data_IF_079321024764
#
_entry.id   IF_079321024764
#
_cell.length_a   1.000
_cell.length_b   1.000
_cell.length_c   1.000
_cell.angle_alpha   90.00
_cell.angle_beta   90.00
_cell.angle_gamma   90.00
#
_symmetry.space_group_name_H-M   'P 1'
#
loop_
_entity.id
_entity.type
_entity.pdbx_description
1 polymer ?
#
# COMPACT_ATOMS: atom_id res chain seq x y z
N UNK A 1 -27.44 -4.45 -9.10
CA UNK A 1 -27.15 -3.26 -9.12
C UNK A 1 -27.42 -2.20 -8.15
N UNK A 2 -28.52 -2.49 -7.15
CA UNK A 2 -28.41 -1.55 -5.93
C UNK A 2 -27.85 -1.80 -5.12
N UNK A 3 -27.73 -3.10 -4.28
CA UNK A 3 -26.34 -3.19 -3.36
C UNK A 3 -24.38 -2.84 -3.70
N UNK A 4 -24.61 -3.00 -5.05
CA UNK A 4 -23.08 -2.28 -5.70
C UNK A 4 -23.01 -0.58 -5.31
N UNK A 5 -24.61 0.10 -5.72
CA UNK A 5 -24.49 1.55 -5.47
C UNK A 5 -24.87 2.00 -4.31
N UNK A 6 -25.04 0.90 -3.21
CA UNK A 6 -25.43 1.35 -1.78
C UNK A 6 -23.69 1.36 -1.18
N UNK A 7 -23.46 0.20 -1.84
CA UNK A 7 -21.84 0.06 -1.00
C UNK A 7 -20.92 1.30 -1.45
N UNK A 8 -20.92 1.62 -2.78
CA UNK A 8 -19.77 2.79 -3.05
C UNK A 8 -20.37 4.07 -2.39
N UNK A 9 -21.91 4.40 -2.27
CA UNK A 9 -22.34 5.66 -1.62
C UNK A 9 -21.63 5.45 -0.04
N UNK A 10 -21.82 4.33 0.90
CA UNK A 10 -21.37 4.35 2.18
C UNK A 10 -19.62 4.01 2.66
N UNK A 11 -19.37 3.66 1.46
CA UNK A 11 -18.01 3.74 1.58
C UNK A 11 -17.56 5.44 1.05
N UNK A 12 -17.94 6.04 0.30
CA UNK A 12 -17.95 7.44 0.00
C UNK A 12 -17.95 8.54 1.42
N UNK A 13 -19.28 7.94 2.01
CA UNK A 13 -19.36 8.57 3.05
C UNK A 13 -18.71 8.27 4.30
N UNK A 14 -18.33 7.08 4.67
CA UNK A 14 -17.11 6.88 5.50
C UNK A 14 -16.13 7.38 5.28
N UNK A 15 -15.28 7.56 3.98
CA UNK A 15 -14.07 8.22 3.89
C UNK A 15 -14.26 10.14 3.90
N UNK A 16 -15.60 10.78 3.97
CA UNK A 16 -16.10 11.74 3.85
C UNK A 16 -15.94 12.47 5.68
N UNK A 17 -15.99 11.71 6.08
CA UNK A 17 -16.49 11.61 7.72
C UNK A 17 -14.83 11.57 8.16
N UNK A 18 -13.68 10.49 7.63
CA UNK A 18 -12.69 10.46 8.57
C UNK A 18 -12.10 11.57 8.17
N UNK A 19 -12.45 11.98 6.61
CA UNK A 19 -11.28 13.31 6.09
C UNK A 19 -11.49 14.52 6.82
N UNK A 20 -13.31 14.53 7.11
CA UNK A 20 -13.36 15.99 7.13
C UNK A 20 -13.10 15.99 8.93
N UNK A 21 -12.79 15.28 9.83
CA UNK A 21 -11.88 14.71 10.87
C UNK A 21 -10.98 15.51 10.89
N UNK A 22 -10.44 14.89 10.07
CA UNK A 22 -8.44 15.21 9.53
C UNK A 22 -8.65 17.32 9.49
N UNK A 23 -9.39 17.23 8.81
CA UNK A 23 -9.63 18.78 7.96
C UNK A 23 -10.00 19.74 9.37
N UNK A 24 -10.94 19.37 10.45
CA UNK A 24 -11.27 20.02 11.31
C UNK A 24 -10.19 20.33 12.21
N UNK A 25 -9.22 19.50 12.99
CA UNK A 25 -7.86 19.41 13.57
C UNK A 25 -6.89 20.14 12.77
N UNK A 26 -6.71 20.11 11.24
CA UNK A 26 -5.95 21.29 11.28
C UNK A 26 -6.74 22.83 10.95
N UNK A 27 -7.44 22.42 10.71
CA UNK A 27 -7.93 24.59 11.34
C UNK A 27 -8.03 24.61 12.44
N UNK A 28 -8.21 23.46 13.51
CA UNK A 28 -8.35 24.30 15.04
C UNK A 28 -6.66 23.98 15.19
N UNK A 29 -5.45 23.50 14.81
CA UNK A 29 -3.96 23.71 14.94
C UNK A 29 -3.90 24.88 14.21
N UNK A 30 -4.46 25.87 13.65
CA UNK A 30 -4.17 26.90 13.16
C UNK A 30 -3.56 26.60 11.23
N UNK A 31 -3.75 25.58 11.13
CA UNK A 31 -2.36 24.93 9.71
C UNK A 31 -3.30 25.33 8.73
N UNK A 32 -4.85 25.57 8.62
CA UNK A 32 -5.94 25.48 7.39
C UNK A 32 -6.45 26.79 6.85
N UNK A 33 -5.30 27.78 6.16
CA UNK A 33 -6.10 28.97 5.90
C UNK A 33 -8.24 28.69 5.44
N UNK A 34 -8.48 29.91 5.98
CA UNK A 34 -10.10 29.53 5.52
C UNK A 34 -10.46 29.42 4.45
N UNK A 35 -9.57 29.61 3.35
CA UNK A 35 -10.59 29.39 2.10
C UNK A 35 -10.30 27.78 1.82
N UNK A 36 -9.24 27.40 2.54
CA UNK A 36 -9.18 25.50 1.70
C UNK A 36 -10.32 25.15 3.26
N UNK A 37 -11.35 25.71 3.62
CA UNK A 37 -12.40 25.04 4.46
C UNK A 37 -13.42 24.80 3.69
N UNK A 38 -13.64 25.87 3.18
CA UNK A 38 -14.52 25.98 1.68
C UNK A 38 -15.08 24.28 0.68
N UNK A 39 -13.59 24.54 0.85
CA UNK A 39 -13.16 23.26 -0.40
C UNK A 39 -13.08 21.71 0.36
N UNK A 40 -12.75 21.76 0.96
CA UNK A 40 -12.75 20.89 2.52
C UNK A 40 -14.52 20.19 2.55
N UNK A 41 -15.26 21.11 2.38
CA UNK A 41 -16.90 21.07 2.57
C UNK A 41 -17.26 20.51 1.40
N UNK A 42 -16.97 21.22 0.11
CA UNK A 42 -17.41 20.99 -0.80
C UNK A 42 -16.83 19.48 -1.56
N UNK A 43 -15.78 18.98 -1.32
CA UNK A 43 -15.16 17.72 -0.97
C UNK A 43 -16.18 16.51 -0.41
N UNK A 44 -16.60 17.09 0.77
CA UNK A 44 -17.28 16.20 1.66
C UNK A 44 -18.18 15.84 1.81
N UNK A 45 -19.05 16.60 0.47
CA UNK A 45 -20.33 16.64 -0.22
C UNK A 45 -20.40 15.87 -1.66
N UNK A 46 -18.69 15.92 -2.23
CA UNK A 46 -19.19 15.40 -3.39
C UNK A 46 -18.49 13.86 -3.25
N UNK A 47 -17.86 13.44 -2.38
CA UNK A 47 -17.29 12.12 -2.49
C UNK A 47 -18.62 11.21 -1.80
N UNK A 48 -19.46 11.02 -1.05
CA UNK A 48 -20.32 10.31 -0.94
C UNK A 48 -21.34 10.74 -2.58
N UNK A 49 -21.07 11.58 -3.44
CA UNK A 49 -22.13 11.44 -4.72
C UNK A 49 -21.09 10.60 -5.75
N UNK A 50 -19.98 10.55 -5.71
CA UNK A 50 -19.06 10.15 -6.79
C UNK A 50 -19.08 8.43 -6.40
N UNK A 51 -19.10 8.50 -4.93
CA UNK A 51 -18.86 6.86 -4.70
C UNK A 51 -20.36 6.36 -5.49
N UNK A 52 -21.39 6.65 -4.94
CA UNK A 52 -22.47 5.93 -5.68
C UNK A 52 -22.68 6.18 -7.11
N UNK A 53 -22.02 6.97 -7.76
CA UNK A 53 -21.78 7.05 -9.60
C UNK A 53 -20.72 5.65 -9.90
N UNK A 54 -19.75 5.72 -9.04
CA UNK A 54 -18.74 4.70 -9.24
C UNK A 54 -19.64 3.52 -8.94
N UNK A 55 -20.55 3.20 -7.98
CA UNK A 55 -20.53 1.71 -7.78
C UNK A 55 -22.10 1.69 -8.89
N UNK A 56 -22.71 2.71 -9.23
CA UNK A 56 -23.49 2.50 -10.90
C UNK A 56 -23.03 2.09 -11.81
N UNK A 57 -21.60 2.12 -12.09
CA UNK A 57 -20.83 1.78 -13.26
C UNK A 57 -20.29 0.86 -13.18
N UNK A 58 -19.41 0.37 -12.05
CA UNK A 58 -19.52 -0.68 -11.11
C UNK A 58 -19.88 -2.04 -11.73
N UNK A 59 -21.28 -1.56 -11.30
CA UNK A 59 -22.49 -2.81 -11.05
C UNK A 59 -23.00 -2.95 -13.20
N UNK A 60 -23.02 -1.56 -13.75
CA UNK A 60 -23.28 -1.82 -15.25
C UNK A 60 -22.40 -2.60 -15.80
N UNK A 61 -21.09 -2.99 -15.80
CA UNK A 61 -19.77 -3.13 -16.08
C UNK A 61 -19.99 -4.77 -16.07
N UNK A 62 -20.37 -5.00 -14.72
CA UNK A 62 -20.63 -6.39 -14.27
C UNK A 62 -21.61 -7.02 -14.92
N UNK A 63 -22.43 -6.01 -15.17
CA UNK A 63 -23.78 -6.80 -16.00
C UNK A 63 -23.53 -7.03 -17.57
N UNK A 64 -22.71 -6.36 -18.19
CA UNK A 64 -22.65 -6.44 -19.65
C UNK A 64 -21.79 -7.59 -19.84
N UNK A 65 -20.70 -7.84 -19.35
CA UNK A 65 -19.47 -9.13 -19.33
C UNK A 65 -20.10 -10.48 -19.00
N UNK A 66 -21.26 -10.72 -17.93
CA UNK A 66 -21.92 -11.93 -17.79
C UNK A 66 -23.00 -11.98 -18.63
N UNK A 67 -24.02 -11.10 -19.77
CA UNK A 67 -25.08 -11.39 -20.59
C UNK A 67 -24.66 -11.95 -21.91
N UNK A 68 -23.03 -12.28 -22.19
CA UNK A 68 -22.88 -13.15 -23.38
C UNK A 68 -22.59 -14.30 -23.29
N UNK A 69 -22.30 -14.73 -21.70
CA UNK A 69 -21.92 -15.98 -21.61
C UNK A 69 -23.02 -16.79 -21.17
N UNK A 70 -24.13 -16.71 -21.16
CA UNK A 70 -25.37 -17.09 -21.43
C UNK A 70 -26.18 -17.40 -22.26
N UNK A 71 -26.28 -16.27 -23.31
CA UNK A 71 -26.91 -16.36 -24.84
C UNK A 71 -25.73 -17.73 -25.73
N UNK A 72 -24.82 -18.28 -25.41
CA UNK A 72 -23.66 -19.57 -25.95
C UNK A 72 -24.78 -21.00 -25.35
N UNK A 73 -24.91 -21.01 -24.30
CA UNK A 73 -25.77 -22.27 -24.12
C UNK A 73 -27.39 -22.82 -23.93
N UNK A 74 -28.31 -21.88 -24.59
CA UNK A 74 -29.59 -22.58 -24.56
C UNK A 74 -30.35 -22.65 -26.45
N UNK A 75 -29.41 -23.39 -26.53
CA UNK A 75 -29.86 -24.37 -28.02
C UNK A 75 -30.62 -25.55 -27.42
N UNK A 76 -31.68 -25.79 -26.88
CA UNK A 76 -32.08 -26.95 -26.58
C UNK A 76 -33.67 -26.68 -26.37
N UNK A 77 -34.34 -26.85 -27.53
CA UNK A 77 -35.85 -27.18 -27.84
C UNK A 77 -36.72 -27.14 -26.27
N UNK A 78 -37.82 -26.84 -26.05
CA UNK A 78 -39.28 -27.14 -25.83
C UNK A 78 -40.18 -26.18 -26.17
N UNK A 79 -40.96 -26.83 -27.44
CA UNK A 79 -41.76 -25.70 -28.31
C UNK A 79 -43.44 -26.43 -28.19
N UNK A 80 -44.04 -26.79 -27.21
CA UNK A 80 -45.19 -27.09 -26.83
C UNK A 80 -46.37 -27.11 -25.96
N UNK A 81 -47.21 -26.07 -25.59
CA UNK A 81 -48.11 -25.98 -25.07
C UNK A 81 -48.78 -24.48 -25.35
N UNK A 82 -49.45 -24.36 -25.86
CA UNK A 82 -50.57 -23.14 -26.60
C UNK A 82 -51.69 -22.52 -25.34
N UNK A 83 -51.55 -21.37 -25.28
CA UNK A 83 -53.14 -20.67 -25.05
C UNK A 83 -52.63 -19.17 -24.72
N UNK A 84 -53.44 -18.38 -25.28
CA UNK A 84 -53.55 -17.17 -24.78
C UNK A 84 -52.44 -15.95 -25.23
N UNK A 85 -52.36 -15.64 -26.49
CA UNK A 85 -50.67 -14.86 -25.94
C UNK A 85 -50.54 -13.41 -25.96
N UNK A 86 -51.66 -12.52 -25.86
CA UNK A 86 -51.46 -11.33 -24.95
C UNK A 86 -51.32 -11.48 -23.68
N UNK A 87 -52.20 -12.13 -22.44
CA UNK A 87 -52.08 -11.63 -21.27
C UNK A 87 -51.35 -12.78 -21.03
N UNK A 88 -50.89 -14.48 -21.87
CA UNK A 88 -49.82 -15.15 -21.70
C UNK A 88 -48.75 -14.29 -21.80
N UNK A 89 -48.39 -13.95 -22.81
CA UNK A 89 -46.86 -12.76 -22.93
C UNK A 89 -46.98 -11.68 -21.96
N UNK A 90 -48.08 -11.12 -21.57
CA UNK A 90 -47.47 -10.31 -20.28
C UNK A 90 -47.10 -10.61 -18.78
N UNK A 91 -47.97 -12.11 -18.94
CA UNK A 91 -47.42 -12.68 -17.59
C UNK A 91 -46.02 -13.67 -17.69
N UNK A 92 -46.17 -13.84 -18.77
CA UNK A 92 -44.74 -14.27 -19.01
C UNK A 92 -43.69 -13.34 -19.50
N UNK A 93 -43.48 -12.57 -19.58
CA UNK A 93 -42.77 -10.75 -19.90
C UNK A 93 -42.56 -10.51 -18.30
N UNK A 94 -43.49 -10.22 -17.96
CA UNK A 94 -43.94 -10.54 -16.06
C UNK A 94 -43.10 -11.52 -15.25
N UNK A 95 -43.46 -12.51 -15.67
CA UNK A 95 -42.64 -13.56 -14.66
C UNK A 95 -41.55 -14.41 -15.65
N UNK A 96 -41.15 -13.65 -16.57
CA UNK A 96 -39.51 -13.85 -17.08
C UNK A 96 -38.68 -12.52 -16.55
N UNK A 97 -39.65 -11.29 -16.49
CA UNK A 97 -38.46 -10.44 -15.91
C UNK A 97 -38.35 -10.11 -14.32
N UNK A 98 -39.47 -11.02 -13.48
CA UNK A 98 -38.81 -11.29 -12.33
C UNK A 98 -38.55 -12.19 -12.18
N UNK A 99 -38.65 -13.54 -12.69
CA UNK A 99 -37.63 -14.99 -12.35
C UNK A 99 -36.27 -14.16 -13.11
N UNK A 100 -36.08 -13.95 -14.19
CA UNK A 100 -34.87 -13.44 -14.72
C UNK A 100 -34.06 -12.20 -13.42
N UNK A 101 -35.08 -11.39 -12.59
CA UNK A 101 -34.18 -10.52 -11.59
C UNK A 101 -34.23 -11.67 -10.47
N UNK A 102 -35.33 -12.60 -10.01
CA UNK A 102 -35.10 -13.63 -8.76
C UNK A 102 -33.65 -15.14 -9.46
N UNK A 103 -33.51 -15.08 -10.40
CA UNK A 103 -32.31 -16.26 -11.41
C UNK A 103 -30.92 -15.11 -11.36
N UNK A 104 -31.45 -13.81 -11.46
CA UNK A 104 -30.26 -12.87 -11.53
C UNK A 104 -30.19 -12.24 -9.95
N UNK A 105 -30.68 -12.44 -8.95
CA UNK A 105 -30.45 -12.19 -7.84
C UNK A 105 -30.04 -13.72 -6.98
N UNK A 106 -29.82 -14.57 -7.82
CA UNK A 106 -29.30 -16.11 -7.26
C UNK A 106 -28.22 -16.44 -7.98
N UNK A 107 -28.28 -15.96 -9.74
CA UNK A 107 -26.83 -15.67 -10.17
C UNK A 107 -25.79 -14.42 -9.76
N UNK A 108 -26.44 -13.39 -9.03
CA UNK A 108 -25.70 -12.92 -8.42
C UNK A 108 -24.80 -13.56 -7.26
N UNK A 109 -23.42 -14.24 -7.86
CA UNK A 109 -23.04 -14.46 -6.87
C UNK A 109 -23.12 -13.55 -5.41
N UNK A 110 -23.37 -13.72 -4.11
CA UNK A 110 -22.87 -12.80 -3.43
C UNK A 110 -21.06 -12.68 -2.92
N UNK A 111 -20.88 -13.96 -3.74
CA UNK A 111 -18.97 -13.89 -3.95
C UNK A 111 -18.26 -13.09 -5.14
N UNK A 112 -18.44 -11.90 -4.31
CA UNK A 112 -17.60 -10.47 -4.79
C UNK A 112 -16.99 -10.34 -6.00
N UNK A 113 -17.43 -9.09 -6.32
CA UNK A 113 -17.07 -8.56 -7.79
C UNK A 113 -15.64 -8.67 -8.00
N UNK A 114 -15.05 -9.30 -7.16
CA UNK A 114 -12.98 -9.32 -6.97
C UNK A 114 -12.81 -10.68 -8.06
N UNK A 115 -13.77 -11.76 -8.25
CA UNK A 115 -14.15 -12.78 -9.06
C UNK A 115 -14.08 -13.35 -10.19
N UNK A 116 -14.38 -12.01 -11.27
CA UNK A 116 -14.06 -12.22 -12.33
C UNK A 116 -12.32 -11.87 -12.89
N UNK A 117 -12.22 -12.50 -13.79
CA UNK A 117 -10.76 -11.90 -13.97
C UNK A 117 -10.50 -10.57 -14.70
N UNK A 118 -11.15 -10.42 -15.78
CA UNK A 118 -11.36 -9.00 -16.16
C UNK A 118 -11.77 -7.72 -15.15
N UNK A 119 -13.25 -7.76 -14.52
CA UNK A 119 -13.03 -6.74 -13.89
C UNK A 119 -11.96 -6.75 -12.29
N UNK A 120 -11.48 -7.86 -11.96
CA UNK A 120 -10.30 -7.69 -10.78
C UNK A 120 -9.02 -6.96 -11.65
N UNK A 121 -8.69 -7.31 -12.90
CA UNK A 121 -7.53 -6.18 -13.92
C UNK A 121 -7.88 -5.50 -13.87
N UNK A 122 -9.12 -4.43 -14.36
CA UNK A 122 -9.50 -3.47 -13.95
C UNK A 122 -9.51 -2.42 -12.83
N UNK A 123 -10.18 -3.69 -11.24
CA UNK A 123 -10.15 -2.57 -10.23
C UNK A 123 -8.64 -2.78 -10.18
N UNK A 124 -7.45 -3.54 -10.46
CA UNK A 124 -6.16 -3.64 -9.97
C UNK A 124 -5.56 -2.26 -10.43
N UNK A 125 -5.72 -1.97 -12.31
CA UNK A 125 -5.27 -0.90 -13.07
C UNK A 125 -5.39 0.25 -12.13
N UNK A 126 -6.74 0.54 -11.66
CA UNK A 126 -7.43 1.89 -11.27
C UNK A 126 -6.64 1.68 -9.49
N UNK A 127 -6.76 0.94 -8.95
CA UNK A 127 -5.52 1.01 -7.84
C UNK A 127 -4.60 1.34 -7.61
N UNK A 128 -3.97 0.53 -8.92
CA UNK A 128 -2.04 1.43 -8.60
C UNK A 128 -2.29 2.69 -9.58
N UNK A 129 -3.45 3.04 -10.19
CA UNK A 129 -3.28 3.99 -10.96
C UNK A 129 -3.75 5.24 -10.14
N UNK A 130 -4.50 4.73 -8.69
CA UNK A 130 -4.94 5.51 -7.91
C UNK A 130 -3.38 5.43 -6.99
N UNK A 131 -2.75 4.70 -6.34
CA UNK A 131 -1.38 4.84 -5.75
C UNK A 131 -0.21 5.65 -6.30
N UNK A 132 -0.10 5.71 -7.79
CA UNK A 132 0.67 6.28 -8.64
C UNK A 132 0.50 7.88 -8.52
N UNK A 133 -0.35 7.91 -8.99
CA UNK A 133 -1.00 9.71 -8.83
C UNK A 133 -1.63 10.00 -7.27
N UNK A 134 -0.91 9.50 -6.76
CA UNK A 134 -1.71 9.93 -5.10
C UNK A 134 -1.32 11.14 -4.28
N UNK A 135 -0.18 11.28 -4.96
CA UNK A 135 0.70 12.53 -4.17
C UNK A 135 0.15 13.75 -5.35
N UNK A 136 -0.23 13.67 -6.30
CA UNK A 136 -0.85 14.79 -7.54
C UNK A 136 -2.24 14.54 -6.68
N UNK A 137 -2.83 13.58 -6.62
CA UNK A 137 -4.64 13.84 -6.20
C UNK A 137 -4.45 14.10 -4.53
N UNK A 138 -3.27 14.36 -3.54
CA UNK A 138 -3.90 14.45 -2.23
C UNK A 138 -4.17 15.82 -1.94
N UNK A 139 -3.61 16.68 -2.70
CA UNK A 139 -3.88 18.55 -2.44
C UNK A 139 -5.48 18.54 -2.82
N UNK A 140 -5.90 17.87 -3.96
CA UNK A 140 -6.97 17.93 -4.57
C UNK A 140 -8.23 16.75 -4.07
N UNK A 141 -7.43 16.14 -2.97
CA UNK A 141 -8.38 15.20 -2.14
C UNK A 141 -8.22 16.25 -0.61
N UNK A 142 -7.27 16.26 0.25
CA UNK A 142 -7.10 16.74 1.45
C UNK A 142 -6.58 18.07 1.78
N UNK A 143 -6.46 19.01 0.46
CA UNK A 143 -6.27 20.10 0.70
C UNK A 143 -4.49 20.37 1.17
N UNK A 144 -4.31 21.14 2.62
CA UNK A 144 -3.14 21.14 3.10
C UNK A 144 -2.48 20.28 4.09
N UNK A 145 -1.13 19.89 4.29
CA UNK A 145 -0.71 18.62 5.26
C UNK A 145 -0.38 17.71 3.85
N UNK A 146 -0.58 17.56 2.28
CA UNK A 146 0.21 16.69 1.64
C UNK A 146 1.47 15.91 2.02
N UNK A 147 2.20 17.18 2.54
CA UNK A 147 3.39 16.59 2.51
C UNK A 147 4.00 15.61 4.17
N UNK A 148 3.26 15.98 5.01
CA UNK A 148 3.03 15.03 6.24
C UNK A 148 2.94 13.70 5.94
N UNK A 149 1.20 13.83 4.88
CA UNK A 149 0.55 12.16 4.90
C UNK A 149 1.61 11.40 4.21
N UNK A 150 2.31 12.35 3.24
CA UNK A 150 3.11 11.28 2.39
C UNK A 150 4.27 10.92 2.63
N UNK A 151 4.75 11.90 4.35
CA UNK A 151 5.85 10.95 4.62
C UNK A 151 5.60 9.51 5.66
N UNK A 152 3.98 9.74 6.32
CA UNK A 152 3.55 9.03 7.29
C UNK A 152 3.29 7.76 6.30
N UNK A 153 2.79 7.82 4.74
CA UNK A 153 2.97 6.96 3.82
C UNK A 153 4.10 6.34 3.75
N UNK A 154 5.26 6.74 3.92
CA UNK A 154 6.34 6.17 3.25
C UNK A 154 6.91 5.48 4.73
N UNK A 155 6.68 6.07 6.14
CA UNK A 155 6.52 5.14 7.13
C UNK A 155 6.12 3.65 7.25
N UNK A 156 4.42 3.78 6.34
CA UNK A 156 3.84 2.29 6.57
C UNK A 156 4.93 1.24 5.28
N UNK A 157 5.14 2.31 4.05
CA UNK A 157 5.95 1.58 2.78
C UNK A 157 6.77 0.81 3.55
N UNK A 158 7.94 1.48 4.56
CA UNK A 158 9.11 1.01 5.28
C UNK A 158 8.51 -0.88 5.83
N UNK A 159 7.40 -0.48 6.61
CA UNK A 159 7.03 -1.57 7.55
C UNK A 159 6.29 -2.51 6.31
N UNK A 160 6.03 -2.38 4.81
CA UNK A 160 5.50 -3.46 3.56
C UNK A 160 6.72 -3.11 3.42
N UNK A 161 7.89 -2.82 3.20
CA UNK A 161 9.16 -4.05 2.66
C UNK A 161 9.30 -4.79 3.68
N UNK A 162 9.75 -4.59 5.08
CA UNK A 162 9.92 -5.78 5.73
C UNK A 162 9.17 -6.55 6.29
N UNK A 163 8.11 -6.39 5.80
CA UNK A 163 6.81 -7.65 6.07
C UNK A 163 7.20 -8.27 4.95
N UNK A 164 7.35 -8.03 3.66
CA UNK A 164 7.57 -8.47 2.24
C UNK A 164 9.07 -9.34 2.39
N UNK A 165 10.07 -8.90 3.37
CA UNK A 165 11.25 -9.52 3.63
C UNK A 165 11.24 -9.89 4.49
N UNK A 166 10.40 -10.27 5.38
CA UNK A 166 9.95 -11.66 6.36
C UNK A 166 9.46 -12.62 5.44
N UNK A 167 8.38 -12.42 4.48
CA UNK A 167 7.64 -13.79 4.08
C UNK A 167 8.81 -14.27 3.00
N UNK A 168 9.84 -13.93 3.01
CA UNK A 168 11.31 -14.72 2.13
C UNK A 168 11.51 -15.39 3.11
N UNK A 169 11.93 -14.70 3.98
CA UNK A 169 12.51 -16.12 5.11
C UNK A 169 11.56 -17.18 6.20
N UNK A 170 10.83 -16.40 6.26
CA UNK A 170 9.44 -17.39 7.01
C UNK A 170 9.00 -18.48 5.67
N UNK A 171 9.04 -18.14 4.73
CA UNK A 171 7.94 -18.37 3.36
C UNK A 171 9.20 -20.05 2.78
N UNK A 172 10.20 -19.41 2.43
CA UNK A 172 11.26 -19.85 1.80
C UNK A 172 12.06 -20.96 2.67
N UNK A 173 12.55 -20.38 3.82
CA UNK A 173 13.39 -20.85 5.15
C UNK A 173 12.41 -22.13 6.01
N UNK A 174 11.22 -21.96 6.06
CA UNK A 174 10.24 -22.02 7.26
C UNK A 174 10.70 -22.34 8.84
N UNK A 175 11.69 -21.31 8.81
CA UNK A 175 12.41 -21.19 10.25
C UNK A 175 11.49 -20.36 11.11
N UNK A 176 10.97 -19.63 11.95
CA UNK A 176 10.68 -18.75 13.10
C UNK A 176 11.95 -17.61 13.22
N UNK A 177 11.75 -16.81 12.77
CA UNK A 177 12.08 -15.42 12.67
C UNK A 177 12.26 -14.66 12.98
N UNK A 178 12.97 -14.34 14.63
CA UNK A 178 11.80 -12.66 15.28
C UNK A 178 13.51 -11.88 15.04
N UNK A 179 14.40 -12.03 14.77
CA UNK A 179 15.56 -11.03 14.33
C UNK A 179 15.73 -10.31 13.80
N UNK A 180 14.89 -10.54 12.66
CA UNK A 180 15.03 -9.82 11.46
C UNK A 180 15.18 -8.67 11.03
N UNK A 181 14.24 -7.98 12.08
CA UNK A 181 14.34 -6.19 12.49
C UNK A 181 15.75 -6.18 12.40
N UNK A 182 16.96 -6.83 13.30
CA UNK A 182 18.43 -6.55 13.65
C UNK A 182 19.00 -6.12 12.28
N UNK A 183 18.77 -6.94 11.46
CA UNK A 183 19.24 -6.59 9.36
C UNK A 183 18.92 -5.50 9.26
N UNK A 184 17.60 -4.87 9.25
CA UNK A 184 16.99 -3.35 9.22
C UNK A 184 17.87 -2.48 9.43
N UNK A 185 17.84 -3.20 10.58
CA UNK A 185 18.47 -1.91 11.90
C UNK A 185 20.20 -1.65 11.20
N UNK A 186 20.44 -2.72 11.36
CA UNK A 186 22.58 -2.72 10.41
C UNK A 186 22.18 -1.89 9.18
N UNK A 187 21.56 -2.01 8.36
CA UNK A 187 21.55 -1.92 7.27
C UNK A 187 21.19 -0.25 6.96
N UNK A 188 20.51 0.58 7.87
CA UNK A 188 19.97 1.75 8.05
C UNK A 188 21.13 2.49 9.05
N UNK A 189 21.80 2.13 9.87
CA UNK A 189 22.83 2.48 10.74
C UNK A 189 23.91 2.36 9.82
N UNK A 190 24.44 1.20 8.68
CA UNK A 190 25.30 1.37 7.78
C UNK A 190 25.67 2.87 6.95
N UNK A 191 23.80 3.23 6.34
CA UNK A 191 23.74 4.42 5.64
C UNK A 191 23.64 5.53 6.72
N UNK A 192 23.19 5.60 7.84
CA UNK A 192 22.93 6.46 8.56
C UNK A 192 24.67 7.08 8.92
N UNK A 193 25.12 6.14 9.41
CA UNK A 193 26.88 6.34 9.58
C UNK A 193 27.82 7.06 8.47
N UNK A 194 27.80 6.37 7.63
CA UNK A 194 28.44 7.27 6.30
C UNK A 194 27.77 8.15 5.51
N UNK A 195 26.26 7.81 5.78
CA UNK A 195 25.51 9.72 4.77
C UNK A 195 25.20 10.55 5.99
N UNK A 196 26.12 10.60 6.78
CA UNK A 196 25.96 11.81 7.87
C UNK A 196 27.31 12.90 7.92
N UNK A 197 27.24 13.15 9.27
CA UNK A 197 28.19 14.01 9.31
C UNK A 197 28.89 13.36 10.90
N UNK A 198 28.41 11.93 11.03
CA UNK A 198 29.09 11.08 11.59
C UNK A 198 30.22 10.20 11.00
N UNK A 199 30.35 10.15 9.87
CA UNK A 199 31.22 9.56 9.19
C UNK A 199 32.72 10.56 9.03
N UNK A 200 32.51 11.90 9.52
CA UNK A 200 33.46 12.71 9.31
C UNK A 200 34.06 12.63 10.61
N UNK A 201 33.24 12.30 11.65
CA UNK A 201 33.65 12.12 13.26
C UNK A 201 34.59 10.97 13.24
N UNK A 202 34.56 10.33 12.86
CA UNK A 202 34.65 8.62 12.84
C UNK A 202 36.00 8.39 12.13
N UNK A 203 35.92 9.29 10.77
CA UNK A 203 37.62 9.03 9.68
C UNK A 203 38.19 9.79 9.86
N UNK A 204 38.16 11.27 10.13
CA UNK A 204 38.27 12.54 9.64
C UNK A 204 38.33 12.96 8.49
N UNK A 205 37.63 12.12 6.90
CA UNK A 205 37.31 12.57 6.16
C UNK A 205 36.53 13.43 5.83
N UNK A 206 36.58 14.87 5.09
CA UNK A 206 35.55 15.41 4.77
C UNK A 206 35.26 15.57 3.64
N UNK A 207 34.59 14.94 2.80
CA UNK A 207 33.95 14.59 1.84
C UNK A 207 32.98 16.18 1.67
N UNK A 208 33.18 17.03 0.16
CA UNK A 208 32.20 17.55 -0.43
C UNK A 208 30.60 17.27 -0.26
N UNK A 209 30.03 18.09 0.83
CA UNK A 209 28.71 17.78 1.10
C UNK A 209 27.40 17.31 -0.34
N UNK A 210 28.04 18.45 -1.39
CA UNK A 210 27.77 18.22 -2.98
C UNK A 210 27.20 16.72 -3.52
N UNK A 211 28.65 15.71 -3.07
CA UNK A 211 28.99 14.52 -3.42
C UNK A 211 27.56 13.28 -2.80
N UNK A 212 27.90 13.86 -1.53
CA UNK A 212 27.12 12.81 -0.31
C UNK A 212 25.99 12.04 -0.88
N UNK A 213 24.91 13.17 -1.32
CA UNK A 213 23.56 12.50 -1.68
C UNK A 213 23.48 11.34 -2.63
N UNK A 214 24.71 11.71 -4.20
CA UNK A 214 25.38 10.63 -4.99
C UNK A 214 25.79 9.12 -4.27
N UNK A 215 26.16 8.93 -3.24
CA UNK A 215 26.80 7.66 -2.86
C UNK A 215 25.23 7.56 -2.37
N UNK A 216 24.15 7.74 -1.91
CA UNK A 216 23.17 6.56 -1.50
C UNK A 216 23.19 5.33 -2.26
N UNK A 217 22.92 5.49 -3.95
CA UNK A 217 22.75 4.42 -4.36
C UNK A 217 23.54 3.34 -4.65
N UNK A 218 25.17 3.44 -4.68
CA UNK A 218 25.78 2.47 -4.57
C UNK A 218 26.09 1.77 -2.80
N UNK A 219 25.61 3.01 -1.78
CA UNK A 219 25.62 2.81 -0.43
C UNK A 219 24.15 1.74 -0.13
N UNK A 220 22.97 1.70 -0.89
CA UNK A 220 22.11 1.02 -0.76
C UNK A 220 22.67 -0.58 -0.95
N UNK A 221 23.41 -0.92 -2.08
CA UNK A 221 23.83 -2.26 -2.64
C UNK A 221 25.04 -2.71 -1.11
N UNK A 222 25.80 -1.34 -0.95
CA UNK A 222 26.64 -1.58 0.28
C UNK A 222 26.37 -1.67 1.82
N UNK A 223 24.50 -1.68 1.98
CA UNK A 223 24.55 -1.55 3.14
C UNK A 223 23.67 -3.02 3.33
N UNK A 224 23.06 -3.31 1.98
CA UNK A 224 22.22 -4.83 1.87
C UNK A 224 23.94 -6.03 2.18
N UNK A 225 24.97 -5.68 1.02
CA UNK A 225 26.23 -6.53 1.14
C UNK A 225 26.71 -6.26 3.30
N UNK A 226 26.44 -5.34 3.76
CA UNK A 226 26.70 -5.36 5.39
C UNK A 226 25.92 -6.34 6.09
N UNK A 227 24.63 -5.79 5.76
CA UNK A 227 23.92 -6.74 6.41
C UNK A 227 23.65 -8.38 6.14
N UNK A 228 24.30 -9.01 5.01
CA UNK A 228 24.76 -9.98 4.36
C UNK A 228 25.77 -10.64 5.24
N UNK A 229 26.76 -9.65 4.86
CA UNK A 229 28.16 -9.61 6.03
C UNK A 229 27.84 -10.49 7.33
N UNK A 230 26.78 -9.51 8.47
CA UNK A 230 26.33 -9.83 9.47
C UNK A 230 25.32 -11.25 10.03
N UNK A 231 24.80 -11.38 8.82
CA UNK A 231 23.72 -12.36 8.35
C UNK A 231 24.31 -13.45 8.47
N UNK A 232 25.70 -13.69 7.46
CA UNK A 232 26.40 -14.45 7.32
C UNK A 232 26.90 -15.28 8.89
N UNK A 233 27.38 -14.41 9.31
CA UNK A 233 28.65 -14.22 10.50
C UNK A 233 27.67 -14.73 11.96
N UNK A 234 26.18 -14.24 11.68
CA UNK A 234 25.70 -14.81 12.93
C UNK A 234 24.31 -15.57 12.97
N UNK A 235 24.29 -16.32 11.28
CA UNK A 235 23.77 -17.16 11.02
C UNK A 235 24.30 -18.32 10.93
N UNK A 236 25.30 -18.18 10.36
CA UNK A 236 26.83 -19.81 10.53
C UNK A 236 26.49 -20.48 12.35
N UNK A 237 26.69 -19.67 13.21
CA UNK A 237 26.48 -20.34 14.08
C UNK A 237 24.91 -21.28 14.87
N UNK A 238 24.25 -20.57 14.47
CA UNK A 238 22.44 -20.51 14.78
C UNK A 238 21.97 -21.58 13.39
N UNK A 239 22.11 -21.80 12.45
CA UNK A 239 22.32 -23.14 11.46
C UNK A 239 22.38 -24.73 12.33
N UNK A 240 22.98 -24.46 13.23
CA UNK A 240 23.00 -26.25 13.84
C UNK A 240 21.96 -26.17 15.00
N UNK A 241 21.15 -25.13 15.29
CA UNK A 241 20.03 -24.90 16.60
C UNK A 241 18.55 -25.50 15.46
N UNK A 242 17.66 -26.37 16.10
CA UNK A 242 16.21 -26.62 15.24
C UNK A 242 15.29 -26.38 15.97
N UNK A 243 14.11 -25.48 15.34
CA UNK A 243 12.83 -25.11 15.95
C UNK A 243 13.16 -24.25 17.27
N UNK A 244 12.03 -24.40 18.06
CA UNK A 244 12.37 -23.40 19.22
C UNK A 244 13.60 -22.72 19.63
N UNK A 245 14.47 -23.56 19.63
CA UNK A 245 16.59 -22.88 19.79
C UNK A 245 16.71 -21.89 18.95
N UNK A 246 16.39 -22.18 17.73
CA UNK A 246 16.65 -21.15 16.81
C UNK A 246 15.72 -19.76 16.79
N UNK A 247 14.77 -19.44 17.24
CA UNK A 247 13.51 -18.78 17.48
C UNK A 247 13.71 -18.11 18.90
N UNK A 248 14.35 -18.62 19.62
CA UNK A 248 15.26 -17.75 21.12
C UNK A 248 16.34 -17.08 20.29
N UNK A 249 16.87 -17.70 20.01
CA UNK A 249 18.72 -16.98 19.52
C UNK A 249 18.03 -15.76 18.81
N UNK A 250 17.37 -16.17 17.74
CA UNK A 250 16.85 -14.74 16.74
C UNK A 250 16.01 -13.43 17.93
N UNK A 251 15.11 -13.60 18.68
CA UNK A 251 14.65 -13.14 19.58
C UNK A 251 15.81 -12.16 20.16
N UNK A 252 16.79 -13.28 20.64
CA UNK A 252 18.41 -12.44 21.53
C UNK A 252 18.97 -11.73 20.41
N UNK A 253 18.95 -11.53 19.66
CA UNK A 253 19.53 -10.68 18.52
C UNK A 253 18.92 -9.79 18.13
N UNK A 254 17.40 -9.97 17.53
CA UNK A 254 16.50 -8.78 17.60
C UNK A 254 16.25 -7.70 18.84
N UNK A 255 16.93 -7.59 20.05
CA UNK A 255 17.12 -7.43 20.79
C UNK A 255 17.85 -7.03 21.32
N UNK A 256 19.27 -7.63 21.44
CA UNK A 256 20.41 -7.32 21.22
C UNK A 256 20.86 -5.99 20.74
N UNK A 257 20.52 -6.14 19.52
CA UNK A 257 21.64 -5.10 18.34
C UNK A 257 20.88 -3.66 18.53
N UNK A 258 19.76 -3.58 18.79
CA UNK A 258 19.59 -1.97 19.35
C UNK A 258 19.74 -1.69 20.62
N UNK A 259 20.10 -2.76 21.39
CA UNK A 259 21.02 -2.01 22.72
C UNK A 259 22.68 -1.45 22.43
N UNK A 260 22.79 -2.24 21.51
CA UNK A 260 24.21 -2.00 21.10
C UNK A 260 24.44 -0.86 20.01
N UNK A 261 23.44 -0.47 19.65
CA UNK A 261 23.41 0.48 18.71
C UNK A 261 23.43 1.87 19.95
N UNK A 262 22.37 1.60 21.36
CA UNK A 262 22.36 2.58 21.67
C UNK A 262 23.57 3.01 22.86
N UNK A 263 24.25 2.23 23.00
CA UNK A 263 25.27 2.25 23.82
C UNK A 263 26.68 2.54 22.94
N UNK A 264 26.75 2.22 21.82
CA UNK A 264 27.39 2.94 21.02
C UNK A 264 27.83 4.37 20.68
N UNK A 265 27.69 5.19 21.63
CA UNK A 265 27.88 6.83 21.49
C UNK A 265 29.04 6.84 20.92
N UNK A 266 30.14 6.71 20.89
CA UNK A 266 30.92 7.06 19.64
C UNK A 266 30.72 6.86 18.35
N UNK A 267 30.30 5.86 18.07
CA UNK A 267 29.62 5.61 16.59
C UNK A 267 28.23 5.81 16.03
N UNK A 268 27.39 5.94 17.12
CA UNK A 268 25.91 6.11 17.06
C UNK A 268 25.62 7.08 16.97
N UNK A 269 25.74 7.99 17.68
CA UNK A 269 25.53 8.89 18.70
C UNK A 269 24.61 8.41 19.76
N UNK A 270 24.85 7.21 20.21
CA UNK A 270 24.22 6.19 21.40
C UNK A 270 22.30 6.80 21.52
N UNK A 271 22.07 7.50 22.75
CA UNK A 271 20.29 7.44 22.21
C UNK A 271 19.85 8.32 21.44
N UNK A 272 20.65 9.43 21.09
CA UNK A 272 20.44 11.07 20.18
C UNK A 272 20.09 10.41 19.24
N UNK A 273 20.60 9.19 18.58
CA UNK A 273 20.85 9.34 17.25
C UNK A 273 21.37 9.30 16.02
N UNK A 274 21.54 9.66 14.90
CA UNK A 274 22.52 9.89 13.84
C UNK A 274 21.38 11.08 13.60
N UNK A 275 21.67 12.29 12.95
CA UNK A 275 21.10 13.38 13.04
C UNK A 275 21.68 14.02 11.42
N UNK A 276 21.34 14.93 9.96
CA UNK A 276 21.60 15.37 9.12
C UNK A 276 22.29 14.51 8.31
N UNK A 277 21.32 12.95 8.18
CA UNK A 277 21.32 12.44 7.16
C UNK A 277 21.39 12.68 6.07
N UNK A 278 22.40 12.84 4.30
CA UNK A 278 21.97 13.20 3.51
C UNK A 278 20.70 12.33 2.95
N UNK A 279 20.03 13.35 1.80
CA UNK A 279 19.18 12.78 1.20
C UNK A 279 19.53 12.28 -0.39
N UNK A 280 18.79 10.91 -0.64
CA UNK A 280 19.19 10.31 -2.20
C UNK A 280 19.42 11.94 -3.47
N UNK A 281 20.43 11.91 -4.20
CA UNK A 281 20.53 12.66 -5.28
C UNK A 281 19.89 11.62 -6.88
N UNK A 282 18.64 12.29 -7.14
CA UNK A 282 18.07 12.51 -8.59
C UNK A 282 18.21 13.57 -9.52
N UNK A 283 18.23 13.44 -10.47
CA UNK A 283 18.72 14.43 -11.45
C UNK A 283 16.81 15.08 -11.82
N UNK A 284 16.52 16.30 -11.74
CA UNK A 284 15.24 16.55 -11.09
C UNK A 284 14.05 16.49 -10.16
N UNK A 285 14.90 15.65 -9.21
CA UNK A 285 13.69 15.51 -8.16
C UNK A 285 15.00 16.27 -6.92
N UNK A 286 13.32 16.98 -6.24
CA UNK A 286 13.64 17.83 -4.78
C UNK A 286 13.27 17.00 -3.92
N UNK A 287 14.35 16.29 -2.83
CA UNK A 287 14.26 15.95 -1.70
C UNK A 287 14.14 16.59 -0.59
N UNK A 288 13.73 17.96 -0.80
CA UNK A 288 13.28 18.54 0.46
C UNK A 288 11.78 18.34 0.90
N UNK A 289 11.44 17.79 -0.33
CA UNK A 289 9.72 17.35 -0.28
C UNK A 289 9.50 15.50 0.36
N UNK A 290 8.33 15.06 0.58
CA UNK A 290 8.01 13.87 1.16
C UNK A 290 7.84 13.02 -0.41
N UNK A 291 7.66 13.77 -1.55
CA UNK A 291 7.34 13.11 -2.28
C UNK A 291 8.11 12.88 -3.11
N UNK A 292 9.32 12.78 -3.79
CA UNK A 292 9.99 11.41 -4.08
C UNK A 292 10.51 10.31 -3.12
N UNK A 293 10.45 10.42 -2.01
CA UNK A 293 10.28 9.80 -0.87
C UNK A 293 9.30 8.40 -1.16
N UNK A 294 8.21 9.20 -1.04
CA UNK A 294 6.92 8.35 -1.73
C UNK A 294 7.24 7.35 -2.72
N UNK A 295 7.73 8.08 -3.87
CA UNK A 295 7.92 6.91 -4.72
C UNK A 295 9.18 6.42 -5.14
N UNK A 296 10.20 6.45 -4.69
CA UNK A 296 11.26 5.74 -4.03
C UNK A 296 10.87 4.29 -3.41
N UNK A 297 10.36 4.26 -2.46
CA UNK A 297 9.60 3.78 -1.71
C UNK A 297 8.64 2.71 -2.00
N UNK A 298 7.64 3.47 -3.11
CA UNK A 298 6.94 2.38 -3.84
C UNK A 298 7.53 2.01 -4.91
N UNK A 299 8.75 2.45 -5.50
CA UNK A 299 9.83 1.80 -6.60
C UNK A 299 10.58 0.23 -5.62
N UNK A 300 10.88 0.61 -4.70
CA UNK A 300 10.97 -0.86 -3.79
C UNK A 300 10.15 -1.85 -3.43
N UNK A 301 9.21 -1.74 -3.11
CA UNK A 301 8.31 -2.10 -2.69
C UNK A 301 7.97 -3.74 -4.10
N UNK A 302 7.65 -2.24 -5.44
CA UNK A 302 7.11 -3.10 -6.21
C UNK A 302 8.63 -4.23 -6.75
N UNK A 303 9.87 -3.59 -6.42
CA UNK A 303 10.81 -4.53 -6.37
C UNK A 303 10.87 -5.53 -5.46
N UNK A 304 10.42 -5.44 -4.18
CA UNK A 304 10.28 -6.68 -3.63
C UNK A 304 9.27 -7.57 -3.75
N UNK A 305 8.17 -7.14 -4.52
CA UNK A 305 6.99 -8.26 -5.26
C UNK A 305 8.02 -9.08 -5.71
N UNK A 306 8.34 -8.50 -6.96
CA UNK A 306 8.92 -9.30 -7.86
C UNK A 306 10.09 -10.05 -7.87
N UNK A 307 10.80 -9.63 -6.41
CA UNK A 307 11.99 -10.42 -6.15
C UNK A 307 10.95 -11.84 -5.19
N UNK A 308 9.80 -11.62 -4.74
CA UNK A 308 9.53 -12.63 -3.69
C UNK A 308 8.55 -13.74 -4.55
#
# INVERSE_FOLDING_TARGET
>A
MSRATAGGFWFGVAFALVSLITDLVFFFTGSLPPLLLIWALIRTLILPVAGYFLGRLAGVIALRRVLPAKENSNGGNDANRVRNPASKLQQLEALSTTRALEEAKDLVPNDLPLRSTGAQRFYLILLVAFVLFYPVLDPFLFGSGTDGRLAGYGDAGYYVILALGLNIVVGFAGLLDLGYVAFFAIGSYAWGMVGSNQFGILTGVHVNPQLWPWFFWPMLLGAALIAALWGVLLGAPTLRLRGDYLAIVTLGFGEIVPIVFLELDKYTNGTNGIVGVYPPAFPGADWTTSTPYYYLILALIVFSIFAN
#
